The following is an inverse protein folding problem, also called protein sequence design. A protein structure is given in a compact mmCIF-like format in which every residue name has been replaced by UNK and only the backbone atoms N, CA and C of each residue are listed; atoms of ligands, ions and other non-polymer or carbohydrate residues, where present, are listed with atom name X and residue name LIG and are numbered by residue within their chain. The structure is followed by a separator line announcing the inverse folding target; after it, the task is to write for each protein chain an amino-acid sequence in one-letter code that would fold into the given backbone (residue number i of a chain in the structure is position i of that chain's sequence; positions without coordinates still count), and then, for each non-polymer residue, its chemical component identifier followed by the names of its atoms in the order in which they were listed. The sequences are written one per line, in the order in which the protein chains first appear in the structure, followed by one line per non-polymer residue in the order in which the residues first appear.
data_IF_966934755317
#
_entry.id   IF_966934755317
#
_cell.length_a   1.000
_cell.length_b   1.000
_cell.length_c   1.000
_cell.angle_alpha   90.00
_cell.angle_beta   90.00
_cell.angle_gamma   90.00
#
_symmetry.space_group_name_H-M   'P 1'
#
loop_
_entity.id
_entity.type
_entity.pdbx_description
1 polymer ?
#
# COMPACT_ATOMS: atom_id res chain seq x y z
N UNK A 1 25.46 28.85 0.91
CA UNK A 1 24.89 28.38 1.69
C UNK A 1 24.30 27.32 2.09
N UNK A 2 25.42 26.31 3.03
CA UNK A 2 24.71 25.27 3.37
C UNK A 2 23.44 24.83 4.16
N UNK A 3 23.14 23.73 2.78
CA UNK A 3 21.35 23.63 3.61
C UNK A 3 21.30 22.47 4.72
N UNK A 4 20.33 22.50 6.05
CA UNK A 4 20.41 21.65 6.82
C UNK A 4 19.92 19.82 6.74
N UNK A 5 20.35 19.30 7.32
CA UNK A 5 19.81 17.76 6.64
C UNK A 5 18.48 17.12 7.49
N UNK A 6 17.46 16.78 6.85
CA UNK A 6 16.29 16.26 7.16
C UNK A 6 15.79 14.82 6.69
N UNK A 7 15.99 13.86 7.71
CA UNK A 7 16.14 12.72 7.33
C UNK A 7 15.42 11.50 8.40
N UNK A 8 14.60 10.83 7.84
CA UNK A 8 13.96 9.74 8.71
C UNK A 8 14.48 8.73 8.23
N UNK A 9 14.76 7.59 9.28
CA UNK A 9 14.78 5.87 8.87
C UNK A 9 13.80 5.48 9.57
N UNK A 10 13.16 4.22 9.10
CA UNK A 10 12.46 3.46 9.98
C UNK A 10 12.52 1.90 9.76
N UNK A 11 12.01 1.14 10.28
CA UNK A 11 12.31 -0.19 9.97
C UNK A 11 11.09 -0.86 11.22
N UNK A 12 10.05 -1.09 10.20
CA UNK A 12 8.92 -1.66 11.08
C UNK A 12 7.52 -2.21 10.11
N UNK A 13 6.45 -2.62 11.12
CA UNK A 13 5.59 -3.20 10.77
C UNK A 13 4.21 -2.57 10.53
N UNK A 14 3.10 -3.14 9.83
CA UNK A 14 2.23 -2.18 9.17
C UNK A 14 1.67 -2.45 10.27
N UNK A 15 0.27 -1.52 10.86
CA UNK A 15 -0.72 -1.74 11.66
C UNK A 15 -1.57 -2.04 11.07
N UNK A 16 -1.99 -1.47 9.48
CA UNK A 16 -2.99 -1.63 8.56
C UNK A 16 -2.77 -1.63 7.10
N UNK A 17 -3.34 -1.82 6.34
CA UNK A 17 -3.28 -1.85 4.55
C UNK A 17 -3.06 -0.79 4.18
N UNK A 18 -1.82 -0.15 3.34
CA UNK A 18 -2.07 0.88 3.09
C UNK A 18 -3.15 1.55 2.43
N UNK A 19 -3.08 2.62 2.69
CA UNK A 19 -4.46 3.41 2.03
C UNK A 19 -4.19 4.12 1.14
N UNK A 20 -3.88 3.64 -0.46
CA UNK A 20 -3.84 4.11 -1.43
C UNK A 20 -5.15 5.59 -2.49
N UNK A 21 -4.48 6.45 -2.61
CA UNK A 21 -5.25 7.37 -3.24
C UNK A 21 -5.05 7.74 -4.97
N UNK A 22 -5.57 8.02 -5.61
CA UNK A 22 -4.95 8.97 -6.91
C UNK A 22 -5.35 10.39 -6.72
N UNK A 23 -4.19 11.32 -7.04
CA UNK A 23 -4.55 12.37 -6.98
C UNK A 23 -5.27 13.04 -8.60
N UNK A 24 -5.63 14.35 -8.35
CA UNK A 24 -6.40 14.52 -10.18
C UNK A 24 -5.18 14.94 -11.22
N UNK A 25 -4.08 15.03 -11.11
CA UNK A 25 -2.32 14.44 -11.54
C UNK A 25 -2.16 13.30 -12.02
N UNK A 26 -2.67 11.97 -11.68
CA UNK A 26 -2.63 10.99 -11.74
C UNK A 26 -1.72 10.44 -11.21
N UNK A 27 -1.02 10.91 -10.02
CA UNK A 27 0.02 10.78 -9.03
C UNK A 27 -0.78 10.06 -7.60
N UNK A 28 -0.15 8.98 -7.57
CA UNK A 28 0.13 7.88 -6.16
C UNK A 28 0.30 8.84 -5.09
N UNK A 29 -1.02 8.44 -4.06
CA UNK A 29 -0.52 8.81 -2.59
C UNK A 29 -0.61 7.48 -1.33
N UNK A 30 0.39 7.36 -0.88
CA UNK A 30 -0.02 5.86 0.35
C UNK A 30 -0.11 6.64 1.25
N UNK A 31 -0.98 6.41 1.99
CA UNK A 31 -0.70 6.37 4.06
C UNK A 31 -0.54 5.10 4.31
N UNK A 32 0.43 5.24 5.06
CA UNK A 32 0.85 3.98 6.15
C UNK A 32 0.75 4.48 7.37
N UNK A 33 0.56 3.21 8.48
CA UNK A 33 0.61 3.40 9.90
C UNK A 33 1.75 2.08 9.89
N UNK A 34 2.72 2.86 10.33
CA UNK A 34 4.13 1.58 10.67
C UNK A 34 4.01 1.84 12.11
N UNK A 35 4.43 0.51 12.75
CA UNK A 35 4.37 0.73 14.44
C UNK A 35 6.55 0.20 14.43
N UNK A 36 6.94 0.76 15.74
CA UNK A 36 8.19 0.62 16.16
C UNK A 36 7.84 0.22 17.68
N UNK A 37 8.94 -0.93 18.15
CA UNK A 37 8.52 -0.97 19.44
C UNK A 37 10.09 -1.34 20.43
N UNK A 38 9.79 -1.17 21.34
CA UNK A 38 11.26 -1.24 22.20
C UNK A 38 10.55 -1.72 23.35
N UNK A 39 11.69 -2.95 23.62
CA UNK A 39 11.32 -3.58 24.69
C UNK A 39 12.60 -3.39 26.01
N UNK A 40 12.19 -2.64 26.96
CA UNK A 40 13.26 -3.00 28.38
C UNK A 40 12.73 -3.56 30.07
N UNK A 41 13.64 -4.11 30.27
CA UNK A 41 13.28 -4.82 31.87
C UNK A 41 13.76 -3.09 32.43
N UNK A 42 12.40 -3.41 33.33
CA UNK A 42 11.90 -2.14 34.45
C UNK A 42 12.85 -2.28 35.66
N UNK A 43 14.24 -1.55 35.75
CA UNK A 43 14.99 -1.66 37.02
C UNK A 43 14.48 -1.73 38.48
N UNK A 44 13.01 -0.77 38.76
CA UNK A 44 12.26 -1.02 39.95
C UNK A 44 11.87 -2.07 40.19
N UNK A 45 11.27 -2.89 39.46
CA UNK A 45 10.33 -3.69 39.31
C UNK A 45 10.60 -5.19 38.85
N UNK A 46 11.76 -5.18 37.83
CA UNK A 46 12.28 -6.06 37.09
C UNK A 46 11.36 -6.60 36.04
N UNK A 47 10.17 -6.47 35.99
CA UNK A 47 9.57 -6.54 34.90
C UNK A 47 10.19 -6.15 33.44
N UNK A 48 9.57 -6.82 32.29
CA UNK A 48 9.85 -6.74 30.57
C UNK A 48 8.28 -5.54 30.54
N UNK A 49 8.96 -4.23 29.95
CA UNK A 49 8.42 -3.79 29.86
C UNK A 49 8.17 -3.31 27.99
N UNK A 50 7.29 -2.48 26.99
CA UNK A 50 7.36 -2.73 26.11
C UNK A 50 6.55 -1.40 25.42
N UNK A 51 7.01 -0.32 24.81
CA UNK A 51 6.42 0.37 24.58
C UNK A 51 6.87 0.29 22.40
N UNK A 52 5.35 1.18 22.54
CA UNK A 52 4.81 1.06 20.75
C UNK A 52 5.34 2.48 20.25
N UNK A 53 5.90 2.34 19.36
CA UNK A 53 5.50 4.43 18.45
C UNK A 53 4.87 3.62 17.34
N UNK A 54 3.44 5.07 16.88
CA UNK A 54 2.87 4.63 15.92
C UNK A 54 3.44 6.27 14.81
N UNK A 55 3.80 5.91 13.60
CA UNK A 55 4.72 6.46 12.45
C UNK A 55 3.11 6.97 11.75
N UNK A 56 3.08 8.17 11.05
CA UNK A 56 2.26 8.12 9.98
C UNK A 56 3.29 8.27 8.81
N UNK A 57 3.39 7.26 7.53
CA UNK A 57 4.11 7.59 6.80
C UNK A 57 3.18 7.81 5.61
N UNK A 58 3.88 9.20 4.58
CA UNK A 58 2.92 9.34 3.65
C UNK A 58 3.68 9.20 2.41
N UNK A 59 3.28 7.93 1.08
CA UNK A 59 4.50 7.93 0.09
C UNK A 59 3.96 8.89 -1.16
N UNK A 60 4.53 8.76 -2.25
CA UNK A 60 4.14 9.27 -2.97
C UNK A 60 4.81 8.74 -4.48
N UNK A 61 3.85 8.84 -5.65
CA UNK A 61 4.30 8.46 -6.88
C UNK A 61 4.61 6.71 -6.86
N UNK A 62 5.22 6.78 -8.16
CA UNK A 62 5.60 4.70 -8.04
C UNK A 62 5.50 4.36 -7.13
N UNK A 63 6.58 4.51 -6.06
CA UNK A 63 6.50 3.87 -4.28
C UNK A 63 5.14 3.78 -3.90
N UNK A 64 4.34 5.09 -4.34
CA UNK A 64 2.83 4.96 -3.57
C UNK A 64 1.67 3.35 -4.09
N UNK A 65 1.85 3.33 -5.63
CA UNK A 65 1.67 1.71 -6.07
C UNK A 65 1.88 0.80 -5.65
N UNK A 66 3.53 0.83 -5.76
CA UNK A 66 4.47 -0.84 -5.05
C UNK A 66 3.31 -0.84 -3.57
N UNK A 67 3.52 0.24 -2.98
CA UNK A 67 2.89 0.07 -1.48
C UNK A 67 1.83 -0.59 -1.27
N UNK A 68 1.21 0.08 -2.06
CA UNK A 68 -0.90 -0.68 -2.41
C UNK A 68 -0.85 -1.68 -2.68
N UNK A 69 0.19 -2.43 -3.68
CA UNK A 69 0.61 -3.53 -4.02
C UNK A 69 0.58 -4.86 -3.47
N UNK A 70 1.91 -4.67 -2.85
CA UNK A 70 2.93 -5.57 -2.16
C UNK A 70 2.69 -5.47 -0.67
N UNK A 71 2.46 -4.17 0.02
CA UNK A 71 2.29 -4.32 1.12
C UNK A 71 0.45 -4.46 1.74
N UNK A 72 0.83 -5.27 2.81
CA UNK A 72 -0.15 -5.49 3.80
C UNK A 72 -0.29 -5.11 4.99
N UNK A 73 -1.16 -5.41 5.74
CA UNK A 73 -1.17 -5.38 7.36
C UNK A 73 0.09 -6.42 7.91
N UNK A 74 1.06 -5.95 8.77
CA UNK A 74 1.76 -6.93 9.36
C UNK A 74 3.12 -7.00 8.76
N UNK A 75 2.53 -6.60 7.64
CA UNK A 75 4.12 -6.81 6.74
C UNK A 75 5.72 -5.82 7.49
N UNK A 76 6.74 -6.16 7.44
CA UNK A 76 7.99 -5.79 7.44
C UNK A 76 8.26 -4.42 6.44
N UNK A 77 8.59 -3.56 7.15
CA UNK A 77 9.25 -2.39 5.82
C UNK A 77 10.22 -1.70 6.46
N UNK A 78 10.95 -1.23 5.29
CA UNK A 78 12.11 0.24 5.30
C UNK A 78 11.54 1.49 4.82
N UNK A 79 11.71 2.39 5.45
CA UNK A 79 11.52 3.70 4.86
C UNK A 79 12.32 4.63 5.31
N UNK A 80 12.79 5.68 3.87
CA UNK A 80 13.91 6.52 4.25
C UNK A 80 12.82 7.63 3.88
N UNK A 81 12.72 9.30 4.34
CA UNK A 81 11.98 10.05 4.00
C UNK A 81 12.36 11.57 4.89
N UNK A 82 11.98 12.07 4.87
CA UNK A 82 11.36 13.49 5.89
C UNK A 82 10.37 13.86 6.80
N UNK A 83 10.85 14.64 8.10
CA UNK A 83 9.62 14.85 8.42
C UNK A 83 9.30 16.10 7.91
N UNK A 84 7.85 16.19 7.96
CA UNK A 84 6.85 17.49 7.24
C UNK A 84 5.74 17.42 8.12
N UNK A 85 6.24 19.05 8.66
CA UNK A 85 4.46 19.42 9.76
C UNK A 85 3.52 20.24 9.05
N UNK A 86 2.47 19.66 8.44
CA UNK A 86 1.16 20.87 8.11
C UNK A 86 0.47 20.99 8.96
N UNK A 87 -0.23 22.26 8.84
CA UNK A 87 -1.16 23.12 9.43
C UNK A 87 -2.29 22.93 9.00
N UNK A 88 -3.80 22.16 9.33
CA UNK A 88 -4.67 22.30 8.74
C UNK A 88 -5.58 23.10 9.69
N UNK A 89 -7.18 23.15 9.22
CA UNK A 89 -7.99 23.73 10.08
C UNK A 89 -8.93 22.69 10.41
N UNK A 90 -9.37 22.68 11.55
CA UNK A 90 -10.65 21.48 11.93
C UNK A 90 -11.97 22.08 11.14
N UNK A 91 -12.79 21.40 10.65
CA UNK A 91 -13.63 21.62 9.76
C UNK A 91 -14.59 21.47 11.01
N UNK A 92 -14.78 21.20 11.97
CA UNK A 92 -16.18 20.95 13.02
C UNK A 92 -16.02 22.79 13.65
N UNK A 93 -14.36 22.69 14.32
CA UNK A 93 -14.29 24.02 15.93
C UNK A 93 -13.75 25.03 15.31
N UNK A 94 -13.03 25.12 13.63
CA UNK A 94 -12.00 26.07 12.97
C UNK A 94 -11.23 26.43 13.65
N UNK A 95 -10.55 25.41 14.88
CA UNK A 95 -9.01 25.84 15.19
C UNK A 95 -7.85 24.95 14.36
N UNK A 96 -6.48 25.88 14.51
CA UNK A 96 -5.48 25.22 13.62
C UNK A 96 -5.07 23.85 14.65
N UNK A 97 -4.96 23.38 13.54
CA UNK A 97 -3.85 21.97 14.15
C UNK A 97 -2.38 21.32 13.25
N UNK A 98 -1.67 20.98 14.07
CA UNK A 98 -0.56 20.25 13.17
C UNK A 98 -0.63 18.72 13.10
N UNK A 99 -0.17 18.36 12.03
CA UNK A 99 0.58 16.67 12.06
C UNK A 99 1.49 16.91 11.27
N UNK A 100 2.37 16.02 11.84
CA UNK A 100 3.72 15.86 11.74
C UNK A 100 3.53 14.32 10.99
N UNK A 101 4.08 14.22 9.45
CA UNK A 101 4.24 13.20 8.92
C UNK A 101 5.72 12.90 8.04
N UNK A 102 6.07 11.47 8.08
CA UNK A 102 7.26 11.08 7.46
C UNK A 102 6.99 10.98 5.53
N UNK A 103 7.17 12.25 5.37
CA UNK A 103 7.12 12.34 3.99
C UNK A 103 8.44 11.39 3.23
N UNK A 104 7.99 9.86 1.84
CA UNK A 104 8.79 10.00 0.98
C UNK A 104 8.27 9.88 -0.35
N UNK A 105 9.45 11.11 -0.71
CA UNK A 105 9.03 11.51 -1.95
C UNK A 105 10.30 11.08 -2.71
N UNK A 106 9.94 11.72 -4.17
CA UNK A 106 11.72 11.23 -5.21
C UNK A 106 12.76 11.09 -4.54
N UNK A 107 13.04 11.62 -3.20
CA UNK A 107 13.95 11.52 -2.66
C UNK A 107 14.43 10.80 -1.56
N UNK A 108 13.09 9.80 -1.08
CA UNK A 108 13.08 8.91 -0.18
C UNK A 108 13.27 7.09 -0.45
N UNK A 109 13.24 6.62 -0.10
CA UNK A 109 13.17 5.07 -0.20
C UNK A 109 12.35 4.12 0.62
N UNK A 110 11.77 3.31 -0.43
CA UNK A 110 11.65 2.11 0.24
C UNK A 110 11.51 0.35 -0.13
N UNK A 111 11.81 -0.18 1.17
CA UNK A 111 12.18 -1.49 0.51
C UNK A 111 11.09 -2.69 1.71
N UNK A 112 10.51 -3.17 0.94
CA UNK A 112 9.91 -4.28 1.93
C UNK A 112 10.81 -5.62 2.58
N UNK A 113 10.57 -5.69 3.57
CA UNK A 113 11.86 -6.53 4.35
C UNK A 113 10.82 -8.00 4.67
N UNK A 114 9.72 -8.19 4.24
CA UNK A 114 9.03 -9.20 4.35
C UNK A 114 9.04 -10.29 3.22
N UNK A 115 9.69 -11.36 3.02
CA UNK A 115 10.41 -12.49 2.21
C UNK A 115 10.45 -13.30 2.47
N UNK A 116 10.32 -14.45 3.46
CA UNK A 116 9.95 -15.70 3.39
C UNK A 116 8.60 -16.02 2.46
N UNK A 117 8.73 -16.17 1.00
CA UNK A 117 8.36 -17.28 0.03
C UNK A 117 7.83 -18.79 0.95
N UNK A 118 6.88 -18.63 1.63
CA UNK A 118 5.33 -19.72 1.91
C UNK A 118 5.60 -19.81 0.41
N UNK A 119 6.47 -20.95 -0.10
CA UNK A 119 5.61 -22.29 -1.11
C UNK A 119 4.80 -22.07 -0.78
N UNK A 120 3.68 -21.41 -2.00
CA UNK A 120 2.18 -21.89 -2.07
C UNK A 120 2.02 -23.54 -2.35
N UNK A 121 1.84 -23.58 -1.40
CA UNK A 121 1.73 -25.23 -1.49
C UNK A 121 0.87 -25.07 -2.05
N UNK A 122 0.38 -25.78 -3.36
CA UNK A 122 -0.84 -26.09 -4.11
C UNK A 122 -1.74 -27.15 -3.08
N UNK A 123 -3.35 -26.97 -2.45
CA UNK A 123 -3.29 -28.41 -2.13
C UNK A 123 -3.26 -29.67 -3.45
N UNK A 124 -3.04 -30.31 -3.15
CA UNK A 124 -2.81 -31.64 -4.24
C UNK A 124 -3.80 -32.43 -3.56
N UNK A 125 -5.04 -31.91 -4.44
CA UNK A 125 -6.35 -32.80 -4.08
C UNK A 125 -6.23 -33.82 -4.59
N UNK A 126 -5.43 -35.06 -3.99
CA UNK A 126 -5.66 -36.35 -4.31
C UNK A 126 -6.95 -36.64 -3.68
N UNK A 127 -7.78 -37.29 -4.87
CA UNK A 127 -9.50 -37.70 -4.94
C UNK A 127 -8.75 -39.07 -4.45
N UNK A 128 -9.36 -39.86 -3.47
CA UNK A 128 -9.28 -41.12 -3.14
C UNK A 128 -10.52 -41.78 -3.44
N UNK A 129 -10.31 -42.82 -4.44
CA UNK A 129 -12.23 -43.60 -4.28
C UNK A 129 -11.95 -44.36 -3.39
N UNK A 130 -13.64 -44.29 -2.79
CA UNK A 130 -14.01 -45.59 -2.06
C UNK A 130 -13.62 -46.99 -2.60
N UNK A 131 -12.73 -47.33 -1.74
CA UNK A 131 -12.69 -48.93 -2.30
C UNK A 131 -13.47 -49.76 -1.12
N UNK A 132 -14.69 -50.67 -1.50
CA UNK A 132 -15.49 -51.37 -1.51
C UNK A 132 -14.56 -52.62 -0.98
N UNK A 133 -15.28 -53.20 0.31
CA UNK A 133 -14.14 -54.25 0.86
C UNK A 133 -14.47 -55.70 -0.02
N UNK A 134 -13.59 -56.45 -0.12
CA UNK A 134 -13.71 -57.90 0.00
C UNK A 134 -12.68 -58.98 0.60
N UNK A 135 -12.58 -60.38 1.01
CA UNK A 135 -11.28 -61.03 2.03
C UNK A 135 -10.74 -62.01 1.16
N UNK A 136 -9.65 -61.88 1.88
CA UNK A 136 -8.44 -62.93 2.08
C UNK A 136 -8.22 -64.03 0.73
N UNK A 137 -6.65 -63.85 0.30
CA UNK A 137 -6.06 -65.17 0.95
C UNK A 137 -4.46 -65.09 0.23
N UNK A 138 -4.13 -65.24 1.07
CA UNK A 138 -2.18 -65.28 1.17
C UNK A 138 -1.46 -65.97 -0.07
N UNK A 139 -0.52 -65.27 -0.66
CA UNK A 139 0.75 -66.21 -0.93
C UNK A 139 1.85 -65.43 -1.52
N UNK A 140 3.37 -65.04 -0.90
CA UNK A 140 4.75 -65.19 -1.98
C UNK A 140 5.36 -63.80 -2.61
N UNK A 141 6.47 -63.43 -2.33
CA UNK A 141 7.35 -63.45 -3.59
C UNK A 141 7.64 -61.71 -3.98
N UNK A 142 9.16 -61.50 -4.02
CA UNK A 142 9.60 -60.96 -4.76
C UNK A 142 9.83 -60.82 -6.03
N UNK A 143 9.76 -60.86 -7.15
CA UNK A 143 11.02 -60.31 -8.56
C UNK A 143 10.79 -59.09 -9.30
N UNK A 144 11.10 -57.99 -9.55
CA UNK A 144 12.04 -58.04 -10.48
C UNK A 144 11.70 -57.55 -11.96
N UNK A 145 12.49 -56.66 -12.75
CA UNK A 145 12.75 -56.45 -13.73
C UNK A 145 11.43 -55.43 -14.54
N UNK A 146 12.24 -53.70 -14.78
CA UNK A 146 12.66 -53.80 -16.11
C UNK A 146 12.22 -53.98 -17.18
N UNK A 147 11.88 -52.18 -17.81
CA UNK A 147 11.52 -52.16 -19.45
C UNK A 147 10.38 -51.91 -19.83
N UNK A 148 9.95 -50.34 -19.98
CA UNK A 148 10.48 -49.83 -21.26
C UNK A 148 9.62 -50.22 -22.68
N UNK A 149 8.15 -49.68 -22.95
CA UNK A 149 7.98 -49.23 -24.61
C UNK A 149 7.21 -47.71 -24.48
N UNK A 150 7.49 -46.78 -24.97
CA UNK A 150 6.89 -46.61 -26.29
C UNK A 150 5.20 -46.77 -26.51
N UNK A 151 4.57 -45.83 -26.31
CA UNK A 151 3.87 -45.53 -27.59
C UNK A 151 3.53 -43.72 -27.99
N UNK A 152 3.54 -43.42 -29.09
CA UNK A 152 3.02 -42.38 -29.92
C UNK A 152 1.65 -41.88 -30.22
N UNK A 153 1.06 -40.98 -29.91
CA UNK A 153 0.11 -40.29 -30.79
C UNK A 153 -0.14 -38.68 -30.54
N UNK A 154 0.06 -38.52 -31.93
CA UNK A 154 -0.01 -37.25 -32.70
C UNK A 154 -1.89 -36.65 -32.29
N UNK A 155 -1.77 -35.11 -32.17
CA UNK A 155 -2.64 -34.41 -32.93
C UNK A 155 -2.92 -33.05 -32.22
N UNK A 156 -2.02 -32.20 -33.32
CA UNK A 156 -2.52 -31.44 -33.86
C UNK A 156 -4.32 -30.60 -33.85
N UNK A 157 -4.40 -29.39 -33.70
CA UNK A 157 -5.30 -28.58 -34.38
C UNK A 157 -4.83 -27.23 -34.66
N UNK A 158 -5.14 -26.57 -35.70
CA UNK A 158 -4.97 -25.18 -35.99
C UNK A 158 -6.29 -25.22 -36.19
N UNK A 159 -6.32 -23.49 -35.98
CA UNK A 159 -7.87 -22.63 -36.44
C UNK A 159 -7.09 -21.03 -36.67
N UNK A 160 -7.40 -20.75 -37.81
CA UNK A 160 -7.05 -19.45 -37.90
C UNK A 160 -7.95 -18.62 -38.62
N UNK A 161 -8.58 -17.28 -38.91
CA UNK A 161 -8.90 -16.21 -38.36
C UNK A 161 -10.40 -15.87 -39.17
N UNK A 162 -11.34 -15.24 -38.95
CA UNK A 162 -12.81 -15.11 -39.31
C UNK A 162 -12.53 -13.67 -39.68
N UNK A 163 -12.79 -13.10 -40.49
CA UNK A 163 -13.25 -11.69 -41.31
C UNK A 163 -14.16 -11.27 -41.71
N UNK A 164 -14.55 -9.82 -42.30
CA UNK A 164 -15.80 -8.86 -42.49
C UNK A 164 -16.78 -8.88 -41.64
N UNK A 165 -17.17 -7.40 -41.75
CA UNK A 165 -17.68 -6.72 -42.61
C UNK A 165 -17.48 -5.17 -42.03
N UNK A 166 -17.01 -4.08 -42.60
CA UNK A 166 -17.78 -2.34 -42.63
C UNK A 166 -18.92 -2.34 -42.12
N UNK A 167 -19.10 -0.75 -41.16
CA UNK A 167 -19.70 0.09 -41.07
C UNK A 167 -19.42 1.64 -40.92
N UNK A 168 -19.04 2.47 -41.67
CA UNK A 168 -18.72 3.69 -41.77
C UNK A 168 -20.01 4.74 -41.78
N UNK A 169 -20.11 5.79 -40.85
CA UNK A 169 -21.03 7.07 -40.84
C UNK A 169 -20.08 7.91 -40.06
N UNK A 170 -19.81 8.84 -41.01
CA UNK A 170 -19.33 9.79 -40.43
C UNK A 170 -20.75 10.86 -39.72
N UNK A 171 -20.73 12.00 -38.95
CA UNK A 171 -21.20 12.88 -38.90
C UNK A 171 -20.67 13.83 -38.18
N UNK A 172 -20.96 15.00 -38.74
CA UNK A 172 -20.16 16.32 -38.16
C UNK A 172 -21.10 17.21 -37.29
N UNK A 173 -21.19 17.19 -36.18
CA UNK A 173 -21.70 18.48 -35.44
C UNK A 173 -21.36 19.42 -35.18
N UNK A 174 -20.74 20.89 -35.45
CA UNK A 174 -20.56 21.82 -35.44
C UNK A 174 -21.16 22.32 -34.41
N UNK A 175 -20.75 23.03 -32.84
CA UNK A 175 -21.58 24.18 -32.51
C UNK A 175 -20.72 24.62 -31.47
N UNK A 176 -20.46 25.75 -31.98
CA UNK A 176 -19.49 26.56 -31.03
C UNK A 176 -20.57 27.68 -30.29
N UNK A 177 -20.27 28.04 -29.17
CA UNK A 177 -20.80 28.48 -28.51
C UNK A 177 -20.04 28.73 -27.40
N UNK A 178 -19.83 30.54 -27.83
CA UNK A 178 -18.82 31.10 -26.76
C UNK A 178 -19.40 31.96 -25.69
N UNK A 179 -19.25 32.20 -24.63
CA UNK A 179 -19.79 33.15 -23.56
C UNK A 179 -18.85 33.42 -22.62
N UNK A 180 -18.38 34.43 -22.50
CA UNK A 180 -17.63 34.92 -21.54
C UNK A 180 -17.94 34.93 -20.22
N UNK A 181 -16.90 35.08 -19.21
CA UNK A 181 -17.66 35.55 -17.62
C UNK A 181 -17.71 36.07 -17.14
N UNK A 182 -18.86 36.70 -16.36
CA UNK A 182 -18.94 38.09 -15.66
C UNK A 182 -18.76 38.19 -14.42
N UNK A 183 -17.41 39.43 -14.38
CA UNK A 183 -16.70 39.61 -12.96
C UNK A 183 -17.53 40.08 -12.32
N UNK A 184 -17.17 39.68 -10.45
CA UNK A 184 -18.07 39.86 -9.95
C UNK A 184 -16.90 40.93 -8.84
N UNK A 185 -16.54 42.03 -8.46
CA UNK A 185 -16.38 42.70 -8.12
C UNK A 185 -16.49 42.70 -6.34
N UNK A 186 -15.60 43.00 -5.45
CA UNK A 186 -15.47 43.23 -4.05
C UNK A 186 -15.55 42.32 -2.83
N UNK A 187 -15.05 42.73 -1.83
CA UNK A 187 -14.03 43.04 -1.35
C UNK A 187 -13.15 42.44 0.02
N UNK A 188 -11.73 42.62 -0.23
CA UNK A 188 -11.29 42.09 1.07
C UNK A 188 -10.95 43.00 2.32
N UNK A 189 -11.99 42.61 3.40
CA UNK A 189 -11.53 43.14 4.64
C UNK A 189 -10.41 42.77 5.25
N UNK A 190 -9.77 42.67 5.63
CA UNK A 190 -9.04 42.51 6.58
C UNK A 190 -9.57 42.49 8.11
N UNK A 191 -9.57 41.35 8.74
CA UNK A 191 -9.85 41.43 9.85
C UNK A 191 -8.93 42.15 10.90
N UNK A 192 -9.83 42.98 12.09
CA UNK A 192 -8.75 43.51 13.09
C UNK A 192 -7.73 42.87 13.76
N UNK A 193 -6.73 43.33 14.08
CA UNK A 193 -5.43 42.93 14.98
C UNK A 193 -6.40 43.16 16.50
N UNK A 194 -5.83 41.69 16.76
CA UNK A 194 -6.72 41.93 18.42
C UNK A 194 -5.13 41.88 18.77
N UNK A 195 -4.73 43.23 19.63
CA UNK A 195 -3.81 43.55 20.53
C UNK A 195 -4.20 42.33 21.58
N UNK A 196 -3.26 41.45 21.79
CA UNK A 196 -3.31 40.78 23.28
C UNK A 196 -2.41 41.47 23.61
N UNK A 197 -2.90 42.37 24.67
CA UNK A 197 -1.98 42.99 26.14
C UNK A 197 -1.37 41.44 26.92
N UNK A 198 -0.12 41.31 26.67
CA UNK A 198 0.19 40.24 27.60
C UNK A 198 0.77 41.34 29.30
N UNK A 199 0.17 41.91 30.06
CA UNK A 199 0.66 42.65 30.67
C UNK A 199 -0.71 42.13 32.23
N UNK A 200 -0.85 40.39 32.36
CA UNK A 200 -1.06 40.31 33.87
C UNK A 200 -1.21 38.58 33.72
N UNK A 201 -0.71 38.40 34.97
CA UNK A 201 -1.31 36.83 35.16
C UNK A 201 -0.25 35.57 34.77
N UNK A 202 1.00 35.07 35.40
CA UNK A 202 1.30 33.80 35.54
C UNK A 202 1.56 34.18 37.50
N UNK A 203 0.72 33.13 37.96
CA UNK A 203 1.18 32.88 39.27
C UNK A 203 2.33 31.99 39.33
N UNK A 204 2.66 32.10 40.29
CA UNK A 204 4.83 31.45 40.63
C UNK A 204 3.96 29.46 41.06
#
# INVERSE_FOLDING_TARGET
MSRGINKVILVGSLGKDPEVKYLPNGNAVANISLATSESWKDRNTGQKQEKTEWHRIVVFGKLAEIAGQYLTKGAQAYFEGKLQTRKWQDKTTGQDKYTTEIVVDSGGQMQMLGGNTQTRSEPNNTYTPNAVAKPSNNNFSSQNNNNQTQFNNSNQFQGQPNTQNVNQNQFNNQNQFQGQPPSNNQTVTNPPKVEIDFDDDIPF
#
